data_IF_270854008025
#
_entry.id   IF_270854008025
#
_cell.length_a   1.000
_cell.length_b   1.000
_cell.length_c   1.000
_cell.angle_alpha   90.00
_cell.angle_beta   90.00
_cell.angle_gamma   90.00
#
_symmetry.space_group_name_H-M   'P 1'
#
loop_
_entity.id
_entity.type
_entity.pdbx_description
1 polymer ?
#
# COMPACT_ATOMS: atom_id res chain seq x y z
N UNK A 1 31.82 16.04 -41.61
CA UNK A 1 30.15 16.16 -41.82
C UNK A 1 29.76 14.59 -41.26
N UNK A 2 29.97 14.46 -40.02
CA UNK A 2 29.77 13.36 -39.53
C UNK A 2 28.24 13.04 -38.98
N UNK A 3 27.49 12.34 -39.75
CA UNK A 3 26.39 11.87 -39.05
C UNK A 3 25.88 11.62 -37.44
N UNK A 4 25.68 12.02 -36.62
CA UNK A 4 25.27 11.76 -35.51
C UNK A 4 24.29 10.78 -35.57
N UNK A 5 23.88 10.04 -35.74
CA UNK A 5 22.76 8.68 -35.42
C UNK A 5 22.83 9.15 -34.33
N UNK A 6 21.21 10.04 -34.30
CA UNK A 6 20.03 9.75 -32.77
C UNK A 6 19.37 8.38 -32.91
N UNK A 7 20.06 7.47 -32.75
CA UNK A 7 19.77 5.72 -32.47
C UNK A 7 19.17 6.12 -31.09
N UNK A 8 18.86 6.89 -30.62
CA UNK A 8 18.26 7.06 -29.18
C UNK A 8 16.53 6.72 -28.92
N UNK A 9 16.85 4.74 -29.33
CA UNK A 9 15.93 3.91 -29.51
C UNK A 9 15.30 3.98 -27.61
N UNK A 10 14.48 4.97 -27.39
CA UNK A 10 14.49 4.20 -25.40
C UNK A 10 13.65 5.50 -24.54
N UNK A 11 13.07 6.98 -25.17
CA UNK A 11 12.81 7.79 -24.68
C UNK A 11 11.04 8.09 -24.75
N UNK A 12 10.59 7.06 -24.86
CA UNK A 12 9.49 7.15 -24.88
C UNK A 12 8.86 7.25 -23.39
N UNK A 13 7.90 8.14 -22.79
CA UNK A 13 7.36 8.15 -21.27
C UNK A 13 6.21 6.83 -21.03
N UNK A 14 6.27 6.45 -20.25
CA UNK A 14 4.86 5.25 -20.57
C UNK A 14 3.82 5.99 -19.39
N UNK A 15 2.72 5.86 -19.87
CA UNK A 15 1.54 6.71 -19.44
C UNK A 15 1.45 5.96 -18.04
N UNK A 16 1.30 6.59 -16.77
CA UNK A 16 0.80 6.30 -16.15
C UNK A 16 -0.56 6.23 -15.34
N UNK A 17 -1.52 5.82 -15.32
CA UNK A 17 -3.06 5.93 -14.94
C UNK A 17 -3.09 5.63 -13.53
N UNK A 18 -3.35 7.36 -12.82
CA UNK A 18 -3.29 6.73 -11.53
C UNK A 18 -5.48 6.85 -11.26
N UNK A 19 -5.38 5.93 -10.78
CA UNK A 19 -6.69 5.59 -10.37
C UNK A 19 -7.08 6.72 -9.07
N UNK A 20 -7.23 7.96 -9.37
CA UNK A 20 -8.04 8.89 -8.13
C UNK A 20 -9.42 8.27 -7.54
N UNK A 21 -10.29 7.34 -7.92
CA UNK A 21 -11.01 6.88 -6.71
C UNK A 21 -10.99 6.63 -6.03
N UNK A 22 -12.45 6.90 -4.88
CA UNK A 22 -12.20 6.52 -3.60
C UNK A 22 -11.48 4.90 -3.93
N UNK A 23 -10.52 5.02 -2.88
CA UNK A 23 -9.71 3.91 -2.51
C UNK A 23 -10.45 2.52 -2.32
N UNK A 24 -10.54 1.39 -3.33
CA UNK A 24 -11.11 -0.12 -1.96
C UNK A 24 -10.39 -0.67 -1.24
N UNK A 25 -9.47 0.02 -0.81
CA UNK A 25 -9.02 -0.54 0.60
C UNK A 25 -9.60 0.24 2.10
N UNK A 26 -10.14 -0.25 2.92
CA UNK A 26 -10.24 0.07 4.05
C UNK A 26 -9.51 1.42 4.90
N UNK A 27 -10.26 2.74 4.76
CA UNK A 27 -9.60 3.45 5.94
C UNK A 27 -9.63 3.46 7.22
N UNK A 28 -8.92 3.02 7.92
CA UNK A 28 -8.70 2.94 9.42
C UNK A 28 -8.48 4.48 9.98
N UNK A 29 -9.50 4.78 10.41
CA UNK A 29 -9.56 5.78 11.75
C UNK A 29 -8.19 5.99 12.83
N UNK A 30 -7.76 6.85 13.19
CA UNK A 30 -6.75 6.38 14.17
C UNK A 30 -7.12 5.76 15.59
N UNK A 31 -8.50 6.49 15.53
CA UNK A 31 -9.03 5.28 16.81
C UNK A 31 -8.50 4.18 16.64
N UNK A 32 -9.39 3.90 15.89
CA UNK A 32 -9.72 2.41 15.32
C UNK A 32 -8.15 1.41 15.03
N UNK A 33 -7.55 2.24 14.82
CA UNK A 33 -5.57 1.97 14.74
C UNK A 33 -5.54 1.63 16.72
N UNK A 34 -5.28 2.80 17.00
CA UNK A 34 -5.25 2.46 18.28
C UNK A 34 -5.95 1.45 18.85
N UNK A 35 -7.03 1.15 19.07
CA UNK A 35 -7.87 0.10 19.56
C UNK A 35 -6.93 -0.99 19.25
N UNK A 36 -6.67 -1.16 17.84
CA UNK A 36 -6.20 -2.67 17.29
C UNK A 36 -4.55 -2.84 18.53
N UNK A 37 -4.14 -1.63 18.07
CA UNK A 37 -2.49 -1.84 19.18
C UNK A 37 -3.12 -1.84 20.61
N UNK A 38 -3.75 -1.54 20.90
CA UNK A 38 -4.28 -1.40 22.48
C UNK A 38 -4.50 -2.84 23.16
N UNK A 39 -5.28 -3.58 22.21
CA UNK A 39 -5.57 -5.08 22.30
C UNK A 39 -4.42 -6.32 21.96
N UNK A 40 -3.30 -5.77 21.24
CA UNK A 40 -2.25 -6.66 20.76
C UNK A 40 -1.08 -6.21 21.98
N UNK A 41 -1.34 -5.32 22.56
CA UNK A 41 -0.53 -4.71 23.90
C UNK A 41 -0.80 -5.56 25.20
N UNK A 42 -2.11 -6.61 24.97
CA UNK A 42 -2.43 -7.11 26.08
C UNK A 42 -1.72 -8.35 26.41
N UNK A 43 -1.35 -8.84 28.07
CA UNK A 43 -0.44 -9.85 28.57
C UNK A 43 -1.33 -11.04 27.61
N UNK A 44 -0.61 -12.12 26.98
CA UNK A 44 -0.89 -13.19 26.52
C UNK A 44 -1.77 -13.49 25.14
N UNK A 45 -1.63 -11.90 24.58
CA UNK A 45 -2.62 -12.05 23.26
C UNK A 45 -1.55 -12.00 22.36
N UNK A 46 -2.28 -12.57 21.19
CA UNK A 46 -1.06 -13.22 19.63
C UNK A 46 -1.75 -12.54 18.64
N UNK A 47 -0.82 -11.77 18.48
CA UNK A 47 -0.86 -10.57 17.48
C UNK A 47 -1.74 -10.87 15.86
N UNK A 48 -1.40 -11.95 15.54
CA UNK A 48 -2.17 -13.10 14.21
C UNK A 48 -3.61 -13.02 14.97
N UNK A 49 -3.84 -13.30 15.70
CA UNK A 49 -5.44 -13.16 15.92
C UNK A 49 -6.01 -11.98 15.70
N UNK A 50 -5.50 -10.57 16.56
CA UNK A 50 -6.07 -9.31 16.71
C UNK A 50 -5.90 -8.92 15.07
N UNK A 51 -5.06 -9.45 14.43
CA UNK A 51 -5.29 -9.03 12.93
C UNK A 51 -6.08 -10.03 12.27
N UNK A 52 -6.41 -10.99 12.36
CA UNK A 52 -7.31 -11.57 11.66
C UNK A 52 -8.85 -10.85 11.88
N UNK A 53 -9.26 -10.81 13.34
CA UNK A 53 -10.54 -10.51 14.04
C UNK A 53 -11.24 -8.76 13.27
N UNK A 54 -9.33 -8.21 12.97
CA UNK A 54 -9.84 -7.06 12.27
C UNK A 54 -9.65 -6.82 10.81
N UNK A 55 -9.45 -7.92 10.03
CA UNK A 55 -8.76 -8.36 9.09
C UNK A 55 -7.62 -7.26 8.05
N UNK A 56 -6.86 -7.15 9.43
CA UNK A 56 -5.24 -6.58 8.78
C UNK A 56 -4.74 -7.58 8.35
N UNK A 57 -4.88 -8.21 7.35
CA UNK A 57 -3.94 -9.43 6.73
C UNK A 57 -3.11 -8.44 5.68
N UNK A 58 -1.77 -8.89 5.55
CA UNK A 58 -0.75 -7.98 5.11
C UNK A 58 -0.74 -8.13 3.04
N UNK A 59 -1.81 -8.38 2.76
CA UNK A 59 -2.17 -8.38 1.12
C UNK A 59 -3.32 -8.35 0.62
N UNK A 60 -4.40 -7.50 0.82
CA UNK A 60 -5.40 -6.93 0.28
C UNK A 60 -4.82 -5.56 -0.34
#
# INVERSE_FOLDING_TARGET
MDDVRDDAKGSGYRRIEVLTGPGRRRTWSDDDKARIVSETLQPGVVVTEVARRWQVCPQQ
#
